data_IF_183160442270
#
_entry.id   IF_183160442270
#
_cell.length_a   1.000
_cell.length_b   1.000
_cell.length_c   1.000
_cell.angle_alpha   90.00
_cell.angle_beta   90.00
_cell.angle_gamma   90.00
#
_symmetry.space_group_name_H-M   'P 1'
#
loop_
_entity.id
_entity.type
_entity.pdbx_description
1 polymer ?
#
# COMPACT_ATOMS: atom_id res chain seq x y z
N UNK A 1 6.09 24.67 23.17
CA UNK A 1 6.06 25.03 21.96
C UNK A 1 4.44 25.25 22.00
N UNK A 2 3.78 26.80 21.75
CA UNK A 2 2.53 27.36 21.74
C UNK A 2 2.10 26.35 20.29
N UNK A 3 2.99 26.53 19.27
CA UNK A 3 2.36 26.11 18.01
C UNK A 3 2.21 24.15 18.09
N UNK A 4 3.03 23.91 18.99
CA UNK A 4 2.65 21.80 18.85
C UNK A 4 1.72 22.20 19.84
N UNK A 5 1.23 22.47 20.91
CA UNK A 5 -0.04 22.38 21.29
C UNK A 5 -1.68 22.76 20.48
N UNK A 6 -0.91 23.56 19.65
CA UNK A 6 -2.49 24.66 18.89
C UNK A 6 -2.31 23.09 17.86
N UNK A 7 -1.39 22.67 17.30
CA UNK A 7 -1.57 21.78 16.06
C UNK A 7 -2.14 20.48 16.70
N UNK A 8 -2.06 20.17 18.13
CA UNK A 8 -2.61 18.82 18.70
C UNK A 8 -4.09 19.30 19.10
N UNK A 9 -4.11 20.03 19.57
CA UNK A 9 -5.34 20.61 19.84
C UNK A 9 -6.57 20.91 18.43
N UNK A 10 -6.13 21.58 17.25
CA UNK A 10 -6.71 21.39 16.17
C UNK A 10 -7.01 20.12 15.42
N UNK A 11 -6.48 18.78 15.78
CA UNK A 11 -6.79 17.29 15.63
C UNK A 11 -8.25 17.72 15.68
N UNK A 12 -8.62 17.64 17.08
CA UNK A 12 -10.24 17.35 17.49
C UNK A 12 -11.09 18.45 16.80
N UNK A 13 -10.93 20.09 16.44
CA UNK A 13 -11.64 20.65 15.61
C UNK A 13 -11.62 20.41 14.22
N UNK A 14 -10.44 19.55 13.51
CA UNK A 14 -10.59 18.79 12.01
C UNK A 14 -11.42 17.94 12.27
N UNK A 15 -11.48 17.07 13.20
CA UNK A 15 -12.43 15.32 13.30
C UNK A 15 -13.76 16.11 13.38
N UNK A 16 -14.11 17.06 14.41
CA UNK A 16 -15.40 17.66 14.60
C UNK A 16 -16.12 18.07 12.95
N UNK A 17 -15.30 18.69 12.50
CA UNK A 17 -15.59 19.44 10.91
C UNK A 17 -15.83 18.57 9.90
N UNK A 18 -14.69 17.57 9.92
CA UNK A 18 -14.49 16.78 9.02
C UNK A 18 -14.05 15.25 9.02
N UNK A 19 -15.23 14.90 10.02
CA UNK A 19 -15.16 13.31 10.10
C UNK A 19 -15.09 12.20 9.05
N UNK A 20 -15.29 12.27 7.98
CA UNK A 20 -15.42 11.43 6.70
C UNK A 20 -13.62 11.26 6.52
N UNK A 21 -12.80 12.21 6.52
CA UNK A 21 -11.65 12.39 6.38
C UNK A 21 -10.58 11.62 7.09
N UNK A 22 -11.59 11.33 8.42
CA UNK A 22 -10.59 10.54 9.79
C UNK A 22 -11.01 8.99 10.21
N UNK A 23 -12.63 8.41 8.68
CA UNK A 23 -12.05 6.92 8.46
C UNK A 23 -11.26 6.43 7.87
N UNK A 24 -10.21 6.54 8.22
CA UNK A 24 -9.15 5.46 8.14
C UNK A 24 -8.89 4.51 8.78
N UNK A 25 -7.57 3.10 8.26
CA UNK A 25 -7.61 2.13 8.98
C UNK A 25 -6.24 2.21 9.97
N UNK A 26 -5.52 3.29 9.58
CA UNK A 26 -4.42 3.83 10.81
C UNK A 26 -4.17 4.92 10.45
N UNK A 27 -2.99 5.52 11.02
CA UNK A 27 -2.42 7.04 11.21
C UNK A 27 -1.25 7.06 9.65
N UNK A 28 -0.82 6.18 9.41
CA UNK A 28 -0.19 5.81 7.72
C UNK A 28 -1.25 6.29 6.84
N UNK A 29 -2.27 5.74 6.87
CA UNK A 29 -3.63 5.56 5.69
C UNK A 29 -3.96 6.87 5.92
N UNK A 30 -4.23 7.49 6.68
CA UNK A 30 -4.75 8.65 7.05
C UNK A 30 -3.44 9.67 6.22
N UNK A 31 -2.24 10.30 6.99
CA UNK A 31 -1.09 11.05 6.25
C UNK A 31 -0.94 11.08 5.15
N UNK A 32 -1.31 9.27 4.38
CA UNK A 32 -1.55 8.96 3.11
C UNK A 32 -2.29 10.34 2.11
N UNK A 33 -3.54 9.70 2.96
CA UNK A 33 -4.76 10.89 2.36
C UNK A 33 -4.28 12.55 2.36
N UNK A 34 -3.61 12.88 3.03
CA UNK A 34 -3.47 14.12 3.47
C UNK A 34 -3.37 15.19 2.14
N UNK A 35 -2.76 14.82 1.48
CA UNK A 35 -2.33 15.43 0.06
C UNK A 35 -3.58 15.90 -1.12
N UNK A 36 -4.25 14.14 -0.90
CA UNK A 36 -5.61 14.68 -1.64
C UNK A 36 -6.75 15.34 -0.72
N UNK A 37 -6.70 15.19 0.16
CA UNK A 37 -7.88 16.34 0.79
C UNK A 37 -7.26 17.86 0.87
N UNK A 38 -5.65 18.34 0.72
CA UNK A 38 -5.69 19.44 0.56
C UNK A 38 -5.67 19.76 -0.72
N UNK A 39 -5.82 19.24 -1.65
CA UNK A 39 -6.12 19.19 -2.89
C UNK A 39 -7.71 19.57 -3.06
N UNK A 40 -8.43 19.06 -2.54
CA UNK A 40 -9.92 18.95 -2.17
C UNK A 40 -10.50 20.07 -1.44
N UNK A 41 -9.96 20.59 -0.12
CA UNK A 41 -9.90 21.53 0.68
C UNK A 41 -10.02 23.16 -0.20
N UNK A 42 -8.35 23.13 -0.64
CA UNK A 42 -7.92 24.38 -0.99
C UNK A 42 -8.29 25.07 -2.05
N UNK A 43 -8.80 23.74 -3.01
CA UNK A 43 -9.72 24.60 -4.70
C UNK A 43 -11.36 25.39 -3.78
N UNK A 44 -11.90 25.06 -2.41
CA UNK A 44 -12.64 26.13 -2.02
C UNK A 44 -12.48 26.96 -1.17
N UNK A 45 -11.14 27.61 -1.30
CA UNK A 45 -10.91 28.52 -0.33
C UNK A 45 -10.05 29.46 -1.31
N UNK A 46 -10.79 30.37 -1.94
CA UNK A 46 -10.10 31.19 -3.11
C UNK A 46 -8.69 32.01 -2.44
N UNK A 47 -7.51 31.46 -3.18
CA UNK A 47 -6.13 32.52 -2.41
C UNK A 47 -5.45 31.82 -1.90
N UNK A 48 -6.03 30.84 -1.28
CA UNK A 48 -5.25 29.84 -0.16
C UNK A 48 -3.76 28.86 -1.20
N UNK A 49 -3.15 28.91 -0.66
CA UNK A 49 -1.68 27.97 -1.14
C UNK A 49 -1.39 27.00 0.08
N UNK A 50 -1.86 25.52 -0.10
CA UNK A 50 -1.58 24.55 0.86
C UNK A 50 0.35 24.00 0.84
N UNK A 51 0.06 23.76 1.91
CA UNK A 51 1.68 23.20 1.83
C UNK A 51 2.03 21.62 1.30
N UNK A 52 2.96 21.70 0.94
CA UNK A 52 3.07 20.50 -0.40
C UNK A 52 3.30 19.50 0.65
N UNK A 53 2.53 18.41 1.22
CA UNK A 53 2.91 17.34 1.85
C UNK A 53 2.53 16.27 1.31
N UNK A 54 3.86 15.04 1.25
CA UNK A 54 4.28 14.22 0.74
C UNK A 54 4.70 13.27 1.88
N UNK A 55 4.09 11.59 1.76
CA UNK A 55 4.90 10.56 2.65
C UNK A 55 4.90 9.76 1.81
N UNK A 56 6.22 9.38 1.69
CA UNK A 56 6.71 8.24 0.80
C UNK A 56 7.70 6.72 1.93
N UNK A 57 6.50 5.36 1.86
CA UNK A 57 7.41 4.38 2.77
C UNK A 57 8.90 4.12 2.20
N UNK A 58 9.72 4.31 2.94
CA UNK A 58 10.81 3.82 3.14
C UNK A 58 11.58 2.52 3.70
N UNK A 59 10.83 1.68 4.54
CA UNK A 59 10.33 0.38 5.07
C UNK A 59 8.89 -0.17 5.49
N UNK A 60 9.44 -1.72 5.43
CA UNK A 60 7.87 -2.12 5.98
C UNK A 60 6.87 -1.38 7.44
N UNK A 61 7.84 -0.90 8.65
CA UNK A 61 7.47 0.33 9.74
C UNK A 61 7.76 1.75 9.39
N UNK A 62 8.50 2.08 8.23
CA UNK A 62 9.09 3.70 8.59
C UNK A 62 8.71 3.99 6.92
N UNK A 63 8.24 5.43 6.80
CA UNK A 63 8.01 6.47 6.14
C UNK A 63 8.86 7.73 6.21
N UNK A 64 9.41 8.15 5.19
CA UNK A 64 9.64 10.09 5.16
C UNK A 64 7.91 10.66 5.08
N UNK A 65 8.13 11.71 5.45
CA UNK A 65 7.61 12.96 5.33
C UNK A 65 7.87 14.20 5.23
N UNK A 66 7.33 14.16 4.10
CA UNK A 66 8.39 15.86 3.51
C UNK A 66 7.02 16.89 3.32
N UNK A 67 7.75 17.81 4.01
CA UNK A 67 6.58 19.19 4.59
C UNK A 67 7.60 20.05 3.31
N UNK A 68 6.67 21.14 2.65
CA UNK A 68 6.92 22.53 2.25
C UNK A 68 6.22 23.09 2.07
N UNK A 69 6.33 24.45 3.10
CA UNK A 69 5.23 25.54 3.15
C UNK A 69 6.18 26.82 3.23
N UNK A 70 5.79 28.03 2.65
CA UNK A 70 6.46 29.02 2.93
C UNK A 70 5.81 29.71 4.50
N UNK A 71 5.20 29.32 5.09
CA UNK A 71 5.00 29.68 6.30
C UNK A 71 6.46 28.83 7.93
N UNK A 72 6.56 28.52 7.28
CA UNK A 72 7.59 27.12 7.96
C UNK A 72 7.02 27.08 9.40
N UNK A 73 5.80 26.55 9.47
CA UNK A 73 5.07 26.26 10.73
C UNK A 73 5.58 24.67 11.28
N UNK A 74 6.55 24.22 11.34
CA UNK A 74 7.11 23.03 11.63
C UNK A 74 6.62 22.48 13.11
N UNK A 75 6.69 23.31 14.21
CA UNK A 75 5.76 23.42 15.73
C UNK A 75 4.51 22.65 15.01
N UNK A 76 3.55 23.57 14.43
CA UNK A 76 2.48 22.92 14.41
C UNK A 76 2.21 21.98 14.23
N UNK A 77 3.02 21.45 12.25
CA UNK A 77 3.18 20.46 12.23
C UNK A 77 3.56 19.51 12.96
N UNK A 78 4.12 19.43 13.69
CA UNK A 78 4.79 18.35 15.13
C UNK A 78 3.31 18.28 15.59
N UNK A 79 2.87 19.17 15.96
CA UNK A 79 1.65 18.92 17.06
C UNK A 79 0.66 18.25 16.77
N UNK A 80 -0.19 18.39 15.24
CA UNK A 80 -0.76 18.04 14.47
C UNK A 80 -0.85 16.21 14.04
N UNK A 81 0.79 16.25 14.17
CA UNK A 81 1.14 14.86 13.61
C UNK A 81 0.89 13.87 15.39
N UNK A 82 1.08 14.35 16.92
CA UNK A 82 1.14 14.31 17.75
C UNK A 82 -0.03 13.96 17.53
N UNK A 83 -1.11 14.60 17.46
CA UNK A 83 -2.45 14.65 17.97
C UNK A 83 -3.15 13.41 16.67
N UNK A 84 -3.01 13.76 15.87
CA UNK A 84 -3.16 12.37 14.85
C UNK A 84 -2.72 11.51 15.34
N UNK A 85 -1.60 10.92 15.76
CA UNK A 85 -0.85 9.83 16.33
C UNK A 85 -2.21 9.83 17.46
N UNK A 86 -2.18 10.55 18.55
CA UNK A 86 -3.37 10.20 19.55
C UNK A 86 -4.93 9.44 19.23
N UNK A 87 -5.38 10.51 18.32
CA UNK A 87 -6.47 10.11 17.81
C UNK A 87 -6.76 8.37 16.83
N UNK A 88 -5.40 8.27 16.44
CA UNK A 88 -5.45 6.71 15.50
C UNK A 88 -4.87 5.48 16.63
N UNK A 89 -4.37 6.04 18.05
CA UNK A 89 -3.89 5.16 19.50
C UNK A 89 -2.63 4.61 19.00
N UNK A 90 -2.05 5.68 17.93
CA UNK A 90 -0.36 4.72 17.72
C UNK A 90 0.32 5.93 18.21
N UNK A 91 1.37 4.91 18.97
CA UNK A 91 2.22 5.19 19.26
C UNK A 91 3.69 5.23 18.06
N UNK A 92 3.77 6.06 17.42
CA UNK A 92 4.93 6.90 16.54
C UNK A 92 6.19 7.58 16.73
N UNK A 93 7.26 7.25 16.20
CA UNK A 93 8.95 8.27 16.71
C UNK A 93 9.48 8.90 15.98
N UNK A 94 9.24 9.77 15.74
CA UNK A 94 9.80 11.14 14.94
C UNK A 94 11.10 11.02 14.85
N UNK A 95 11.94 11.06 13.66
CA UNK A 95 13.42 11.51 13.54
C UNK A 95 13.34 12.68 12.81
N UNK A 96 14.34 13.56 13.11
CA UNK A 96 14.77 14.61 12.39
C UNK A 96 15.48 14.00 11.07
N UNK A 97 15.24 14.08 9.83
CA UNK A 97 15.94 14.33 8.95
C UNK A 97 16.53 15.70 7.95
N UNK A 98 15.58 16.59 7.99
CA UNK A 98 16.11 17.81 7.26
C UNK A 98 15.47 18.59 8.22
N UNK A 99 15.62 20.32 8.14
CA UNK A 99 15.28 20.75 8.48
C UNK A 99 15.85 22.61 7.56
N UNK A 100 15.10 22.96 7.31
CA UNK A 100 15.20 24.28 6.64
C UNK A 100 14.26 25.57 6.81
N UNK A 101 14.02 26.54 6.80
CA UNK A 101 12.96 27.75 6.58
C UNK A 101 11.61 27.51 6.39
N UNK A 102 11.16 26.54 5.26
CA UNK A 102 10.67 26.44 4.10
C UNK A 102 10.18 24.88 3.50
N UNK A 103 11.25 24.30 4.41
CA UNK A 103 10.95 22.62 4.40
C UNK A 103 11.58 21.87 5.52
N UNK A 104 11.04 20.88 5.73
CA UNK A 104 11.02 19.48 6.39
C UNK A 104 10.78 18.24 6.46
N UNK A 105 12.22 17.05 6.51
CA UNK A 105 12.10 15.85 6.41
C UNK A 105 11.75 15.79 7.69
N UNK A 106 10.97 14.03 8.20
CA UNK A 106 10.84 13.39 9.16
C UNK A 106 10.76 12.12 8.58
N UNK A 107 11.31 11.22 9.52
CA UNK A 107 11.08 9.88 9.28
C UNK A 107 10.37 9.38 10.25
N UNK A 108 8.71 8.92 9.88
CA UNK A 108 8.42 8.43 11.15
C UNK A 108 8.02 6.92 10.94
N UNK A 109 8.57 6.09 12.44
CA UNK A 109 8.00 4.61 12.50
C UNK A 109 7.34 4.65 13.04
N UNK A 110 6.12 3.83 12.56
CA UNK A 110 4.52 2.95 12.81
C UNK A 110 4.87 2.00 13.29
N UNK A 111 3.76 1.65 14.58
CA UNK A 111 4.01 0.28 15.37
C UNK A 111 3.49 -0.82 14.26
N UNK A 112 2.94 -0.78 13.39
CA UNK A 112 2.13 -1.84 12.69
C UNK A 112 3.08 -1.59 11.16
N UNK A 113 3.32 -2.38 10.28
CA UNK A 113 3.80 -2.44 8.45
C UNK A 113 2.56 -1.45 7.82
N UNK A 114 3.65 -0.87 7.33
CA UNK A 114 2.67 0.17 6.46
C UNK A 114 2.68 -0.34 4.85
N UNK A 115 3.83 -0.69 4.81
CA UNK A 115 3.56 -1.20 3.19
C UNK A 115 4.07 -2.78 3.74
N UNK A 116 3.95 -3.80 2.40
CA UNK A 116 3.72 -5.47 2.36
C UNK A 116 5.00 -5.48 1.12
N UNK A 117 6.00 -6.00 1.62
CA UNK A 117 6.73 -6.37 0.36
C UNK A 117 7.38 -8.05 -0.01
N UNK A 118 6.03 -8.06 -1.28
CA UNK A 118 6.07 -9.87 -1.35
C UNK A 118 6.66 -9.95 -2.31
N UNK A 119 8.01 -10.43 -2.68
CA UNK A 119 8.79 -11.47 -3.65
C UNK A 119 8.32 -12.64 -3.93
N UNK A 120 8.32 -13.55 -5.12
CA UNK A 120 7.92 -14.98 -5.09
C UNK A 120 9.29 -15.36 -5.95
N UNK A 121 10.30 -15.79 -5.15
CA UNK A 121 11.36 -16.46 -5.47
C UNK A 121 11.35 -16.94 -6.94
N UNK A 122 10.09 -18.73 -6.86
CA UNK A 122 10.45 -19.14 -7.89
C UNK A 122 9.75 -18.36 -9.16
N UNK A 123 8.95 -17.48 -8.93
CA UNK A 123 8.33 -16.77 -10.20
C UNK A 123 9.79 -16.05 -10.98
N UNK A 124 10.34 -15.72 -9.99
CA UNK A 124 11.74 -14.69 -10.91
C UNK A 124 12.31 -15.43 -11.14
N UNK A 125 12.80 -16.61 -10.48
CA UNK A 125 13.58 -17.58 -11.12
C UNK A 125 13.18 -17.92 -12.48
N UNK A 126 12.27 -19.07 -12.42
CA UNK A 126 11.72 -18.82 -13.64
C UNK A 126 12.14 -18.32 -15.02
N UNK A 127 11.36 -17.13 -14.62
CA UNK A 127 11.23 -15.92 -15.52
C UNK A 127 12.91 -15.95 -16.30
N UNK A 128 13.35 -16.56 -15.70
CA UNK A 128 15.26 -16.23 -16.64
C UNK A 128 15.70 -14.75 -17.44
N UNK A 129 14.55 -13.79 -16.70
CA UNK A 129 14.54 -12.40 -17.55
C UNK A 129 13.94 -11.98 -19.02
N UNK A 130 13.69 -13.32 -19.31
CA UNK A 130 13.03 -13.51 -20.96
C UNK A 130 11.61 -14.58 -20.38
N UNK A 131 11.19 -14.98 -20.08
CA UNK A 131 10.19 -15.47 -19.67
C UNK A 131 9.14 -15.11 -18.88
N UNK A 132 8.18 -14.42 -19.24
CA UNK A 132 6.69 -13.31 -18.30
C UNK A 132 5.64 -13.92 -18.39
N UNK A 133 5.51 -15.05 -19.07
CA UNK A 133 4.07 -15.99 -19.19
C UNK A 133 4.35 -17.24 -18.19
N UNK A 134 2.90 -17.07 -17.38
CA UNK A 134 2.95 -17.72 -16.16
C UNK A 134 3.01 -19.53 -16.56
N UNK A 135 2.29 -19.44 -17.69
CA UNK A 135 1.75 -20.91 -18.70
C UNK A 135 3.30 -21.90 -19.34
N UNK A 136 4.63 -20.25 -19.22
CA UNK A 136 5.68 -20.77 -19.53
C UNK A 136 6.46 -21.37 -18.99
N UNK A 137 6.49 -20.99 -17.37
CA UNK A 137 7.21 -21.20 -16.00
C UNK A 137 6.40 -22.33 -15.63
N UNK A 138 5.10 -22.59 -15.75
CA UNK A 138 4.65 -23.96 -15.74
C UNK A 138 5.18 -25.33 -16.29
N UNK A 139 4.99 -25.07 -17.42
CA UNK A 139 5.48 -25.74 -19.36
C UNK A 139 7.38 -26.17 -18.72
N UNK A 140 8.43 -25.16 -18.67
CA UNK A 140 9.28 -25.13 -17.78
C UNK A 140 9.57 -25.90 -16.18
N UNK A 141 9.11 -25.54 -15.68
CA UNK A 141 9.01 -26.59 -14.16
C UNK A 141 8.45 -27.86 -14.59
N UNK A 142 7.23 -28.00 -15.25
CA UNK A 142 6.99 -29.95 -15.32
C UNK A 142 8.30 -30.36 -16.35
N UNK A 143 8.97 -29.65 -17.10
CA UNK A 143 9.78 -30.58 -18.13
C UNK A 143 11.29 -30.52 -17.13
N UNK A 144 11.59 -29.79 -16.22
CA UNK A 144 12.31 -29.79 -15.34
C UNK A 144 11.96 -31.36 -14.44
N UNK A 145 11.23 -31.18 -14.11
CA UNK A 145 10.52 -32.36 -12.81
C UNK A 145 10.92 -33.43 -13.85
N UNK A 146 9.82 -33.83 -14.99
CA UNK A 146 10.00 -34.88 -15.91
C UNK A 146 11.28 -35.59 -16.17
N UNK A 147 12.28 -34.57 -16.73
CA UNK A 147 13.59 -34.75 -16.94
C UNK A 147 14.54 -35.19 -15.83
N UNK A 148 14.31 -34.76 -14.50
CA UNK A 148 15.32 -35.38 -13.24
C UNK A 148 14.30 -36.50 -13.09
N UNK A 149 12.88 -36.95 -12.93
CA UNK A 149 12.35 -38.36 -12.78
C UNK A 149 12.89 -39.15 -14.10
N UNK A 150 13.50 -38.65 -15.01
CA UNK A 150 13.37 -39.70 -16.62
C UNK A 150 15.18 -39.90 -16.26
N UNK A 151 16.15 -39.05 -15.37
CA UNK A 151 17.30 -39.26 -15.12
C UNK A 151 17.31 -40.09 -14.38
N UNK A 152 16.80 -40.47 -12.67
CA UNK A 152 16.62 -40.90 -11.88
C UNK A 152 16.36 -42.22 -12.26
N UNK A 153 15.33 -42.79 -13.29
CA UNK A 153 14.73 -43.49 -13.85
C UNK A 153 15.61 -44.38 -14.17
N UNK A 154 16.83 -43.66 -15.85
CA UNK A 154 17.81 -44.55 -16.65
C UNK A 154 18.91 -44.84 -15.63
N UNK A 155 18.88 -43.86 -14.12
CA UNK A 155 20.42 -44.09 -13.67
C UNK A 155 20.15 -45.79 -12.60
N UNK A 156 18.67 -45.65 -12.27
CA UNK A 156 18.72 -47.18 -11.68
C UNK A 156 17.92 -48.13 -12.69
N UNK A 157 18.35 -48.21 -13.66
CA UNK A 157 18.17 -49.27 -15.06
C UNK A 157 16.78 -49.69 -15.15
N UNK A 158 16.00 -48.71 -15.05
CA UNK A 158 14.08 -49.41 -14.93
C UNK A 158 13.76 -49.74 -15.90
N UNK A 159 14.66 -49.11 -16.89
CA UNK A 159 14.37 -49.38 -18.60
C UNK A 159 12.23 -49.24 -18.96
N UNK A 160 11.52 -49.99 -19.31
CA UNK A 160 10.00 -49.61 -19.58
C UNK A 160 9.32 -49.31 -18.37
N UNK A 161 10.16 -50.30 -17.05
CA UNK A 161 9.47 -49.53 -16.07
C UNK A 161 9.46 -48.10 -15.44
N UNK A 162 9.99 -47.17 -16.36
CA UNK A 162 9.62 -45.54 -16.02
C UNK A 162 8.25 -45.41 -16.38
N UNK A 163 7.31 -46.13 -16.81
CA UNK A 163 6.20 -45.76 -16.76
C UNK A 163 5.46 -45.67 -14.97
N UNK A 164 6.19 -46.63 -14.37
CA UNK A 164 5.68 -46.39 -12.37
C UNK A 164 5.93 -45.39 -12.03
N UNK A 165 7.44 -44.17 -12.81
CA UNK A 165 7.75 -42.81 -12.17
C UNK A 165 6.63 -42.01 -13.10
N UNK A 166 5.60 -42.20 -13.90
CA UNK A 166 4.48 -41.31 -14.18
C UNK A 166 3.90 -40.89 -13.32
N UNK A 167 3.19 -41.54 -11.83
CA UNK A 167 2.99 -40.48 -10.63
C UNK A 167 3.41 -39.45 -10.13
N UNK A 168 5.08 -39.79 -10.28
CA UNK A 168 5.71 -38.90 -9.42
C UNK A 168 5.99 -37.73 -10.25
N UNK A 169 6.14 -37.73 -11.53
CA UNK A 169 6.07 -36.55 -12.91
C UNK A 169 4.99 -35.48 -12.53
N UNK A 170 3.52 -36.60 -12.41
CA UNK A 170 2.37 -35.75 -12.44
C UNK A 170 2.43 -34.97 -10.37
N UNK A 171 2.73 -35.55 -9.71
CA UNK A 171 2.54 -35.13 -8.47
C UNK A 171 3.58 -33.66 -8.58
N UNK A 172 4.72 -34.06 -9.07
CA UNK A 172 6.06 -33.19 -8.95
C UNK A 172 5.46 -31.93 -10.03
N UNK A 173 5.15 -31.55 -11.05
CA UNK A 173 4.28 -30.99 -11.84
C UNK A 173 3.50 -30.15 -11.17
N UNK A 174 2.58 -30.87 -10.52
CA UNK A 174 1.45 -29.87 -10.03
C UNK A 174 1.68 -29.21 -8.47
N UNK A 175 2.87 -29.72 -7.59
CA UNK A 175 3.52 -29.18 -6.51
C UNK A 175 4.22 -27.58 -7.33
N UNK A 176 5.18 -28.02 -8.33
CA UNK A 176 5.79 -27.12 -9.46
C UNK A 176 4.67 -25.29 -9.13
N UNK A 177 3.23 -25.93 -10.44
CA UNK A 177 2.16 -25.52 -10.74
C UNK A 177 1.57 -24.58 -9.20
N UNK A 178 1.14 -25.39 -8.28
CA UNK A 178 0.84 -25.10 -6.42
C UNK A 178 1.62 -23.75 -6.68
N UNK A 179 2.72 -24.09 -6.48
CA UNK A 179 3.99 -23.20 -5.71
C UNK A 179 3.79 -21.37 -6.93
N UNK A 180 4.03 -21.92 -8.27
CA UNK A 180 3.81 -20.79 -9.21
C UNK A 180 2.35 -19.99 -9.08
N UNK A 181 1.75 -20.98 -8.64
CA UNK A 181 0.03 -20.19 -8.36
C UNK A 181 -0.40 -19.30 -6.67
N UNK A 182 0.78 -19.66 -5.99
CA UNK A 182 0.72 -18.91 -4.82
C UNK A 182 0.75 -17.18 -4.83
N UNK A 183 1.01 -16.53 -6.04
CA UNK A 183 1.01 -15.37 -5.93
C UNK A 183 -0.36 -14.99 -5.81
N UNK A 184 -1.64 -15.60 -6.22
CA UNK A 184 -2.72 -15.47 -6.32
C UNK A 184 -3.72 -14.91 -5.17
N UNK A 185 -3.05 -15.55 -4.39
CA UNK A 185 -3.56 -15.57 -2.60
C UNK A 185 -3.26 -14.52 -2.38
N UNK A 186 -2.15 -13.19 -2.70
CA UNK A 186 -1.61 -11.78 -2.51
C UNK A 186 -3.09 -11.13 -3.39
N UNK A 187 -3.34 -11.32 -5.27
CA UNK A 187 -4.20 -10.91 -5.71
C UNK A 187 -5.58 -10.87 -5.05
N UNK A 188 -5.98 -11.67 -4.56
CA UNK A 188 -7.11 -11.89 -3.78
C UNK A 188 -7.20 -11.11 -2.53
N UNK A 189 -6.27 -11.21 -1.66
CA UNK A 189 -6.23 -10.17 -0.91
C UNK A 189 -6.37 -8.83 -1.01
N UNK A 190 -5.98 -8.34 -2.35
CA UNK A 190 -5.50 -6.95 -2.68
C UNK A 190 -7.05 -6.46 -3.10
N UNK A 191 -7.74 -7.46 -3.59
CA UNK A 191 -9.07 -7.49 -4.05
C UNK A 191 -9.88 -7.09 -2.48
N UNK A 192 -9.87 -7.80 -1.47
CA UNK A 192 -10.79 -8.00 -0.44
C UNK A 192 -10.19 -6.77 0.32
N UNK A 193 -9.00 -5.93 0.02
CA UNK A 193 -8.63 -4.91 0.25
C UNK A 193 -9.23 -3.82 -0.29
N UNK A 194 -9.82 -3.67 -1.50
CA UNK A 194 -10.56 -3.02 -2.34
C UNK A 194 -11.73 -2.58 -2.08
N UNK A 195 -12.40 -3.91 -1.64
CA UNK A 195 -13.63 -4.08 -0.86
C UNK A 195 -13.93 -3.56 -0.23
N UNK A 196 -13.25 -4.36 1.17
CA UNK A 196 -13.18 -3.44 1.97
C UNK A 196 -13.18 -1.73 1.75
N UNK A 197 -12.76 -1.01 1.47
CA UNK A 197 -12.20 0.34 1.15
C UNK A 197 -10.96 0.63 1.40
N UNK A 198 -10.23 -0.34 1.97
CA UNK A 198 -8.82 -0.25 2.26
C UNK A 198 -7.86 0.49 1.13
N UNK A 199 -8.04 1.78 0.98
CA UNK A 199 -7.18 2.42 -0.23
C UNK A 199 -5.90 3.01 -0.45
N UNK A 200 -5.22 2.96 0.83
CA UNK A 200 -4.34 3.68 1.56
C UNK A 200 -3.13 2.94 1.80
N UNK A 201 -3.31 1.50 1.99
CA UNK A 201 -2.03 0.35 2.21
C UNK A 201 -1.30 -0.18 0.39
N UNK A 202 -0.15 0.01 0.92
CA UNK A 202 0.61 -0.41 -0.85
C UNK A 202 1.16 -1.60 -0.35
N UNK A 203 1.36 -2.01 -1.36
CA UNK A 203 1.69 -3.97 -1.58
C UNK A 203 2.60 -4.02 -2.43
N UNK A 204 3.82 -3.74 -1.88
CA UNK A 204 5.26 -4.46 -3.30
C UNK A 204 4.70 -5.59 -3.75
N UNK A 205 4.97 -5.73 -5.13
CA UNK A 205 4.66 -7.23 -5.96
C UNK A 205 5.57 -7.58 -6.59
N UNK A 206 6.38 -8.40 -6.74
CA UNK A 206 7.14 -8.78 -7.94
C UNK A 206 7.36 -10.38 -8.07
N UNK A 207 6.64 -10.92 -9.52
CA UNK A 207 6.87 -12.10 -9.55
C UNK A 207 7.14 -12.38 -11.26
N UNK A 208 8.05 -11.16 -11.59
CA UNK A 208 8.29 -11.14 -13.33
C UNK A 208 7.03 -12.08 -13.92
N UNK A 209 5.71 -11.77 -14.01
CA UNK A 209 4.78 -12.55 -14.69
C UNK A 209 3.45 -11.89 -14.53
N UNK A 210 2.51 -12.53 -15.25
CA UNK A 210 1.18 -11.47 -15.34
C UNK A 210 0.73 -11.10 -14.81
N UNK A 211 1.00 -11.61 -13.03
CA UNK A 211 0.16 -11.14 -11.80
C UNK A 211 1.13 -10.00 -10.90
N UNK A 212 2.16 -9.56 -11.71
CA UNK A 212 2.75 -8.28 -11.60
C UNK A 212 1.86 -7.30 -12.42
N UNK A 213 1.83 -7.54 -13.46
CA UNK A 213 1.13 -7.00 -14.44
C UNK A 213 -0.66 -6.76 -14.02
N UNK A 214 -0.88 -8.03 -13.28
CA UNK A 214 -2.80 -7.70 -12.77
C UNK A 214 -2.62 -7.12 -11.41
N UNK A 215 -1.34 -6.75 -10.62
CA UNK A 215 -1.09 -6.29 -9.24
C UNK A 215 -1.02 -4.25 -9.64
N UNK A 216 0.00 -4.01 -11.05
CA UNK A 216 0.05 -2.82 -11.15
C UNK A 216 -1.34 -2.39 -11.53
N UNK A 217 -2.60 -3.13 -12.44
CA UNK A 217 -3.70 -2.51 -12.92
C UNK A 217 -4.55 -2.30 -11.47
N UNK A 218 -4.21 -3.30 -10.48
CA UNK A 218 -5.60 -3.08 -9.20
C UNK A 218 -5.04 -2.33 -8.64
N UNK A 219 -3.50 -1.72 -8.90
CA UNK A 219 -3.03 -0.58 -7.97
C UNK A 219 -3.17 0.67 -8.62
N UNK A 220 -3.17 0.89 -9.66
CA UNK A 220 -3.64 2.24 -10.50
C UNK A 220 -5.47 2.34 -10.10
N UNK A 221 -6.37 1.17 -10.45
CA UNK A 221 -7.53 1.39 -10.03
C UNK A 221 -7.93 1.78 -8.57
N UNK A 222 -7.54 1.35 -7.72
CA UNK A 222 -7.54 1.50 -6.24
C UNK A 222 -6.37 3.11 -5.99
N UNK A 223 -5.69 3.62 -7.18
CA UNK A 223 -5.38 5.20 -7.36
C UNK A 223 -6.52 5.91 -7.56
N UNK A 224 -7.30 5.26 -8.47
CA UNK A 224 -8.65 6.29 -8.80
C UNK A 224 -9.78 6.43 -7.98
N UNK A 225 -9.54 4.92 -7.09
CA UNK A 225 -11.35 4.93 -6.37
C UNK A 225 -10.99 5.46 -5.50
N UNK A 226 -9.66 5.37 -5.06
CA UNK A 226 -9.41 6.47 -3.77
C UNK A 226 -9.35 8.15 -4.12
N UNK A 227 -9.04 8.68 -5.19
CA UNK A 227 -9.26 10.17 -5.46
C UNK A 227 -10.60 10.42 -5.64
N UNK A 228 -11.82 9.41 -5.97
CA UNK A 228 -13.14 9.70 -6.14
C UNK A 228 -13.28 9.98 -4.64
N UNK A 229 -12.89 8.60 -3.90
CA UNK A 229 -13.66 8.66 -2.39
C UNK A 229 -13.49 9.73 -1.63
N UNK A 230 -12.41 10.43 -2.07
CA UNK A 230 -11.66 11.85 -1.22
C UNK A 230 -12.53 12.68 -1.37
N UNK A 231 -12.97 12.87 -2.72
CA UNK A 231 -13.76 13.69 -3.25
C UNK A 231 -15.17 13.89 -3.06
N UNK A 232 -16.16 12.63 -2.66
CA UNK A 232 -17.28 12.45 -2.12
C UNK A 232 -17.22 12.62 -0.80
N UNK A 233 -16.36 12.32 -0.15
CA UNK A 233 -16.26 12.56 1.69
C UNK A 233 -15.85 13.79 1.88
N UNK A 234 -15.54 14.75 1.19
CA UNK A 234 -15.48 15.80 1.22
C UNK A 234 -16.92 16.78 0.74
N UNK A 235 -17.40 16.20 -0.04
CA UNK A 235 -18.57 16.69 -0.72
C UNK A 235 -19.84 16.29 0.62
N UNK A 236 -19.77 15.11 0.99
CA UNK A 236 -20.71 14.80 2.15
C UNK A 236 -20.83 15.38 3.11
N UNK A 237 -19.07 15.92 3.81
CA UNK A 237 -19.06 16.82 4.75
C UNK A 237 -19.64 18.12 4.97
N UNK A 238 -19.61 18.13 3.94
CA UNK A 238 -20.22 20.22 3.49
C UNK A 238 -21.78 19.99 3.30
N UNK A 239 -21.93 18.98 2.84
CA UNK A 239 -23.53 19.13 2.86
C UNK A 239 -23.65 18.26 4.33
N UNK A 240 -23.56 17.49 5.10
CA UNK A 240 -24.03 17.80 6.82
C UNK A 240 -23.46 18.95 7.45
N UNK A 241 -22.73 20.00 7.02
CA UNK A 241 -22.78 20.84 7.83
C UNK A 241 -23.32 22.08 6.70
N UNK A 242 -23.93 21.96 5.73
CA UNK A 242 -25.00 23.10 5.55
C UNK A 242 -26.49 22.30 5.89
N UNK A 243 -26.60 21.49 6.25
CA UNK A 243 -27.83 20.58 6.53
C UNK A 243 -27.95 21.15 8.08
N UNK A 244 -26.93 21.47 8.60
CA UNK A 244 -26.80 21.26 10.23
C UNK A 244 -27.23 23.36 10.14
N UNK A 245 -26.34 23.67 9.50
CA UNK A 245 -26.74 25.08 9.76
C UNK A 245 -28.50 25.79 8.92
N UNK A 246 -28.74 24.57 8.30
CA UNK A 246 -30.13 24.94 8.03
C UNK A 246 -31.55 24.82 8.83
N UNK A 247 -31.17 23.53 9.71
CA UNK A 247 -32.01 23.43 11.32
C UNK A 247 -31.37 24.26 12.11
N UNK A 248 -30.53 24.85 12.33
CA UNK A 248 -30.27 26.21 13.25
C UNK A 248 -30.83 27.31 13.24
N UNK A 249 -31.59 27.60 11.96
CA UNK A 249 -32.23 28.34 11.65
C UNK A 249 -34.27 28.71 11.70
#
# INVERSE_FOLDING_TARGET
DVWLTIGKDNIHTFFETYPAFFQQENLYSFLRSMYDVHVVVVKRMPGATPPELLIEPVSEYEAVLSYRSRRGMFGYLKGLLAGAAEHFQEDIKLEMLESSAEHMKIKIRFPQPITFHRTYFLNTLLSFGLFKSLAAKIGLAAFAVSAAVGAVGALAGLGMGGLVLSPAVGIGAWLAAAALLRPMAAVQEELDNIIAQRYFMETEFSTADEFEGLMSKLAEYKKRVKRDFVGIKGTTDEMNKYADNFNAL
#
